data_IF_221896264576
#
_entry.id   IF_221896264576
#
_cell.length_a   1.000
_cell.length_b   1.000
_cell.length_c   1.000
_cell.angle_alpha   90.00
_cell.angle_beta   90.00
_cell.angle_gamma   90.00
#
_symmetry.space_group_name_H-M   'P 1'
#
loop_
_entity.id
_entity.type
_entity.pdbx_description
1 polymer ?
#
# COMPACT_ATOMS: atom_id res chain seq x y z
N UNK A 1 15.44 -22.29 11.60
CA UNK A 1 15.10 -21.00 10.96
C UNK A 1 15.01 -20.62 9.87
N UNK A 2 13.84 -19.85 9.19
CA UNK A 2 13.78 -19.52 7.66
C UNK A 2 12.83 -18.39 7.82
N UNK A 3 13.23 -17.54 6.89
CA UNK A 3 12.65 -15.99 6.40
C UNK A 3 11.68 -16.79 5.02
N UNK A 4 9.90 -17.00 5.94
CA UNK A 4 9.01 -17.17 4.33
C UNK A 4 8.56 -16.09 4.04
N UNK A 5 8.38 -16.06 2.78
CA UNK A 5 7.45 -15.23 1.72
C UNK A 5 6.12 -15.78 1.65
N UNK A 6 4.85 -15.03 2.05
CA UNK A 6 3.87 -15.30 1.90
C UNK A 6 3.77 -15.22 0.22
N UNK A 7 2.93 -15.63 -0.43
CA UNK A 7 2.49 -15.63 -1.56
C UNK A 7 1.56 -14.63 -1.90
N UNK A 8 0.84 -14.28 -0.84
CA UNK A 8 -0.20 -12.63 -0.92
C UNK A 8 0.62 -11.52 -0.45
N UNK A 9 2.45 -11.56 -0.22
CA UNK A 9 3.12 -10.60 0.28
C UNK A 9 3.54 -9.62 -0.82
N UNK A 10 2.73 -9.03 -1.48
CA UNK A 10 3.04 -8.27 -2.90
C UNK A 10 1.91 -6.91 -2.80
N UNK A 11 2.10 -5.83 -3.36
CA UNK A 11 1.09 -5.00 -3.18
C UNK A 11 0.12 -5.21 -4.20
N UNK A 12 -0.92 -5.63 -4.23
CA UNK A 12 -2.65 -4.55 -4.93
C UNK A 12 -2.26 -3.35 -5.32
N UNK A 13 -2.46 -2.69 -6.13
CA UNK A 13 -2.67 -1.53 -6.91
C UNK A 13 -3.63 -0.99 -7.75
N UNK A 14 -4.04 -0.11 -7.23
CA UNK A 14 -5.58 0.58 -8.22
C UNK A 14 -5.60 2.31 -8.17
N UNK A 15 -5.41 2.49 -9.35
CA UNK A 15 -5.70 4.11 -9.93
C UNK A 15 -6.69 4.76 -9.94
N UNK A 16 -7.59 5.68 -9.06
CA UNK A 16 -8.55 6.28 -9.21
C UNK A 16 -8.48 7.62 -10.40
N UNK A 17 -9.07 8.09 -11.34
CA UNK A 17 -8.36 8.90 -12.02
C UNK A 17 -9.57 10.19 -11.97
N UNK A 18 -9.45 11.33 -12.27
CA UNK A 18 -10.32 12.54 -12.84
C UNK A 18 -9.37 13.27 -13.86
N UNK A 19 -10.21 13.97 -14.49
CA UNK A 19 -9.69 14.63 -15.71
C UNK A 19 -8.55 15.13 -15.79
N UNK A 20 -7.95 15.83 -14.94
CA UNK A 20 -6.37 16.82 -14.68
C UNK A 20 -6.20 16.36 -13.46
N UNK A 21 -6.35 14.42 -12.65
CA UNK A 21 -5.66 14.44 -11.15
C UNK A 21 -5.64 12.92 -11.20
N UNK A 22 -4.61 12.54 -10.12
CA UNK A 22 -5.47 10.63 -9.96
C UNK A 22 -4.76 10.73 -8.28
N UNK A 23 -5.09 9.39 -8.15
CA UNK A 23 -4.57 8.81 -6.98
C UNK A 23 -4.42 7.79 -7.14
N UNK A 24 -3.28 7.11 -7.14
CA UNK A 24 -2.72 5.32 -6.69
C UNK A 24 -2.43 5.29 -5.45
N UNK A 25 -3.72 4.36 -4.89
CA UNK A 25 -2.97 2.86 -3.80
C UNK A 25 -2.57 2.10 -3.89
N UNK A 26 -1.70 1.72 -2.88
CA UNK A 26 -0.91 0.18 -2.81
C UNK A 26 -1.42 -0.07 -1.62
N UNK A 27 -1.49 -1.34 -1.36
CA UNK A 27 -2.52 -2.10 -0.30
C UNK A 27 -1.47 -3.16 0.05
N UNK A 28 -1.17 -3.59 1.17
CA UNK A 28 -0.33 -5.42 1.22
C UNK A 28 -0.10 -5.33 2.90
N UNK A 29 -0.37 -6.46 3.37
CA UNK A 29 -0.41 -7.26 3.88
C UNK A 29 1.27 -7.89 3.97
N UNK A 30 2.27 -7.89 4.71
CA UNK A 30 3.71 -8.38 4.65
C UNK A 30 4.09 -9.38 5.10
N UNK A 31 3.36 -8.93 6.39
CA UNK A 31 3.75 -10.56 7.57
C UNK A 31 2.58 -10.99 8.18
N UNK A 32 1.78 -11.01 7.41
CA UNK A 32 0.38 -11.95 8.24
C UNK A 32 -0.12 -11.24 9.26
N UNK A 33 -0.11 -10.10 9.61
CA UNK A 33 -0.70 -9.41 10.60
C UNK A 33 -2.26 -9.36 10.51
N UNK A 34 -3.12 -8.55 11.47
CA UNK A 34 -4.57 -8.27 10.97
C UNK A 34 -4.22 -6.77 10.52
N UNK A 35 -3.32 -6.15 10.01
CA UNK A 35 -3.37 -4.32 9.77
C UNK A 35 -2.53 -5.07 8.21
N UNK A 36 -2.88 -3.76 7.23
CA UNK A 36 -2.68 -4.15 6.32
C UNK A 36 -1.78 -2.58 5.73
N UNK A 37 -0.93 -2.29 5.40
CA UNK A 37 0.04 -1.11 5.20
C UNK A 37 -0.58 -0.77 4.08
N UNK A 38 -0.98 0.61 3.86
CA UNK A 38 -1.96 1.46 2.68
C UNK A 38 -1.39 2.95 2.32
N UNK A 39 -0.43 2.79 1.13
CA UNK A 39 -0.06 4.03 0.13
C UNK A 39 -0.89 4.77 -0.30
N UNK A 40 -0.74 5.83 -0.43
CA UNK A 40 -1.11 6.42 -1.56
C UNK A 40 -0.40 7.64 -2.16
N UNK A 41 -0.30 7.46 -3.73
CA UNK A 41 0.39 8.73 -4.24
C UNK A 41 -0.53 9.61 -5.34
N UNK A 42 -0.51 11.13 -5.25
CA UNK A 42 -1.10 11.65 -5.93
C UNK A 42 -0.51 11.81 -7.60
N UNK A 43 -0.90 13.53 -8.14
CA UNK A 43 -0.65 13.43 -9.61
C UNK A 43 0.36 14.62 -9.11
N UNK A 44 0.19 14.91 -8.02
CA UNK A 44 1.68 16.15 -7.21
C UNK A 44 2.45 15.39 -6.70
N UNK A 45 2.89 14.05 -6.90
CA UNK A 45 3.89 13.41 -6.14
C UNK A 45 4.20 13.12 -4.84
N UNK A 46 2.86 13.36 -4.38
CA UNK A 46 2.68 13.55 -2.59
C UNK A 46 2.41 12.05 -2.37
N UNK A 47 3.65 11.30 -2.01
CA UNK A 47 3.51 10.11 -1.18
C UNK A 47 2.93 10.43 0.56
N UNK A 48 2.16 9.10 0.83
CA UNK A 48 1.72 9.32 1.79
C UNK A 48 1.49 7.90 2.25
N UNK A 49 2.05 7.40 3.92
CA UNK A 49 1.30 5.84 4.35
C UNK A 49 0.33 6.21 4.75
N UNK A 50 -1.15 6.04 4.81
CA UNK A 50 -2.23 6.39 5.11
C UNK A 50 -2.51 5.07 6.46
N UNK A 51 -1.79 3.92 6.77
CA UNK A 51 -2.24 3.20 7.49
C UNK A 51 -0.85 2.29 7.36
N UNK A 52 -0.07 2.50 8.67
CA UNK A 52 1.12 2.03 8.89
C UNK A 52 1.13 0.99 9.83
N UNK A 53 1.14 0.15 9.33
CA UNK A 53 1.15 -1.64 10.29
C UNK A 53 2.36 -1.35 11.60
N UNK A 54 3.46 -0.99 11.04
CA UNK A 54 4.58 -1.10 12.05
C UNK A 54 4.31 -0.14 13.14
N UNK A 55 3.38 0.71 13.03
CA UNK A 55 3.27 1.94 14.17
C UNK A 55 1.98 1.88 14.72
N UNK A 56 0.52 1.45 13.89
CA UNK A 56 -0.28 1.74 13.97
C UNK A 56 -1.03 1.20 15.51
#
# INVERSE_FOLDING_TARGET
>A
IGVEIQTNAIYEYAITAAQDAFTATATANLDDDATDDVWTITDAGVLTNTTNDVTA
#
